data_IF_871730645297
#
_entry.id   IF_871730645297
#
_cell.length_a   1.000
_cell.length_b   1.000
_cell.length_c   1.000
_cell.angle_alpha   90.00
_cell.angle_beta   90.00
_cell.angle_gamma   90.00
#
_symmetry.space_group_name_H-M   'P 1'
#
loop_
_entity.id
_entity.type
_entity.pdbx_description
1 polymer ?
#
# COMPACT_ATOMS: atom_id res chain seq x y z
N UNK A 1 3.41 27.26 -6.15
CA UNK A 1 2.74 26.45 -4.87
C UNK A 1 2.82 25.12 -5.98
N UNK A 2 4.10 24.00 -4.99
CA UNK A 2 3.95 22.51 -5.40
C UNK A 2 2.76 21.91 -5.53
N UNK A 3 2.30 21.07 -6.69
CA UNK A 3 1.39 20.58 -6.27
C UNK A 3 1.81 18.86 -5.83
N UNK A 4 1.25 17.93 -4.45
CA UNK A 4 1.60 17.02 -4.45
C UNK A 4 1.37 16.01 -5.52
N UNK A 5 2.18 15.65 -5.36
CA UNK A 5 2.55 14.03 -6.67
C UNK A 5 2.00 12.69 -6.36
N UNK A 6 2.10 12.64 -4.90
CA UNK A 6 2.56 11.72 -4.11
C UNK A 6 2.11 11.87 -2.68
N UNK A 7 0.74 10.94 -1.71
CA UNK A 7 0.86 10.72 -0.57
C UNK A 7 0.80 9.18 -0.47
N UNK A 8 1.22 8.74 0.76
CA UNK A 8 1.29 7.45 1.58
C UNK A 8 -0.77 7.60 1.40
N UNK A 9 -0.54 5.93 1.19
CA UNK A 9 -2.60 5.58 1.08
C UNK A 9 -2.92 5.97 2.61
N UNK A 10 -4.31 5.85 3.01
CA UNK A 10 -4.67 5.50 3.82
C UNK A 10 -4.95 3.98 4.47
N UNK A 11 -4.64 3.19 3.44
CA UNK A 11 -4.53 1.72 3.63
C UNK A 11 -3.24 1.53 4.15
N UNK A 12 -1.80 2.02 4.19
CA UNK A 12 -0.58 1.54 4.96
C UNK A 12 -0.68 2.21 6.03
N UNK A 13 0.17 0.75 7.13
CA UNK A 13 0.55 1.84 8.36
C UNK A 13 1.87 2.66 7.90
N UNK A 14 2.69 3.44 9.06
CA UNK A 14 3.72 4.23 8.93
C UNK A 14 4.82 3.10 9.43
N UNK A 15 4.77 1.76 9.39
CA UNK A 15 5.73 0.71 9.76
C UNK A 15 6.65 0.95 8.26
N UNK A 16 8.02 0.84 8.33
CA UNK A 16 8.92 0.21 7.64
C UNK A 16 8.72 -0.67 6.72
N UNK A 17 8.81 -0.79 5.85
CA UNK A 17 8.80 -2.69 5.28
C UNK A 17 10.00 -3.07 5.07
N UNK A 18 10.17 -4.41 5.49
CA UNK A 18 11.08 -5.33 5.60
C UNK A 18 11.53 -5.53 4.31
N UNK A 19 11.32 -5.73 3.05
CA UNK A 19 11.69 -5.89 1.52
C UNK A 19 12.99 -5.28 1.29
N UNK A 20 13.95 -6.24 0.57
CA UNK A 20 14.81 -6.12 -0.29
C UNK A 20 14.90 -4.42 -0.79
N UNK A 21 15.70 -3.89 -1.00
CA UNK A 21 16.23 -3.06 -2.10
C UNK A 21 15.73 -3.09 -3.36
N UNK A 22 15.01 -2.61 -4.27
CA UNK A 22 14.69 -2.84 -5.48
C UNK A 22 13.88 -3.83 -5.75
N UNK A 23 13.73 -4.56 -4.69
CA UNK A 23 12.17 -5.59 -5.26
C UNK A 23 10.39 -4.65 -5.17
N UNK A 24 9.95 -5.44 -5.65
CA UNK A 24 8.75 -5.02 -5.85
C UNK A 24 7.85 -5.15 -4.99
N UNK A 25 7.84 -5.41 -3.72
CA UNK A 25 6.87 -6.25 -2.68
C UNK A 25 6.33 -5.10 -1.94
N UNK A 26 7.27 -3.95 -1.66
CA UNK A 26 6.76 -1.98 -1.36
C UNK A 26 5.95 -1.78 -1.98
N UNK A 27 6.49 -1.65 -3.56
CA UNK A 27 5.21 -1.19 -4.13
C UNK A 27 3.72 -2.17 -4.78
N UNK A 28 4.00 -3.44 -4.70
CA UNK A 28 2.98 -3.99 -4.90
C UNK A 28 1.91 -3.56 -3.58
N UNK A 29 2.33 -3.80 -2.33
CA UNK A 29 1.61 -3.04 -1.44
C UNK A 29 1.29 -1.51 -1.55
N UNK A 30 1.52 -1.02 -1.85
CA UNK A 30 1.24 0.23 -2.30
C UNK A 30 -0.05 0.28 -3.36
N UNK A 31 0.38 -0.66 -4.28
CA UNK A 31 -0.61 -0.52 -5.57
C UNK A 31 -1.87 -1.09 -4.57
N UNK A 32 -1.92 -1.96 -4.11
CA UNK A 32 -3.38 -2.98 -3.66
C UNK A 32 -3.87 -1.73 -2.76
N UNK A 33 -3.15 -1.21 -2.01
CA UNK A 33 -3.54 -0.39 -0.76
C UNK A 33 -4.39 1.13 -1.37
N UNK A 34 -3.51 1.66 -2.69
CA UNK A 34 -4.34 2.76 -3.68
C UNK A 34 -5.52 1.99 -4.14
N UNK A 35 -5.17 1.05 -5.12
CA UNK A 35 -7.14 0.24 -5.52
C UNK A 35 -8.21 0.17 -4.20
N UNK A 36 -7.68 -0.08 -3.21
CA UNK A 36 -8.94 0.16 -2.29
C UNK A 36 -9.34 1.03 -1.79
N UNK A 37 -8.66 1.73 -1.89
CA UNK A 37 -9.03 3.45 -1.06
C UNK A 37 -9.88 3.88 -2.87
N UNK A 38 -9.08 3.97 -3.71
CA UNK A 38 -10.05 4.37 -5.10
C UNK A 38 -11.44 3.46 -4.85
N UNK A 39 -11.46 2.07 -4.97
CA UNK A 39 -12.73 1.39 -4.64
C UNK A 39 -13.46 1.33 -3.57
N UNK A 40 -12.99 2.21 -2.65
CA UNK A 40 -13.93 2.58 -1.46
C UNK A 40 -14.08 1.07 -0.50
N UNK A 41 -13.48 0.10 -0.72
CA UNK A 41 -13.74 -1.30 -0.15
C UNK A 41 -12.63 -1.53 1.25
N UNK A 42 -11.78 -0.65 1.44
CA UNK A 42 -10.90 -0.95 2.25
C UNK A 42 -11.52 -1.92 3.82
N UNK A 43 -12.51 -0.87 3.74
CA UNK A 43 -13.04 -1.70 5.25
C UNK A 43 -13.85 -2.75 5.64
N UNK A 44 -13.41 -3.03 3.76
CA UNK A 44 -14.72 -4.39 3.80
C UNK A 44 -14.12 -5.65 3.16
N UNK A 45 -12.67 -5.56 2.96
CA UNK A 45 -11.53 -6.46 2.55
C UNK A 45 -10.73 -6.56 3.59
N UNK A 46 -10.86 -8.31 3.52
CA UNK A 46 -9.80 -9.42 4.38
C UNK A 46 -8.43 -9.53 3.46
N UNK A 47 -7.68 -9.07 4.32
CA UNK A 47 -6.03 -9.68 3.77
C UNK A 47 -5.61 -10.86 4.20
N UNK A 48 -5.40 -11.61 3.56
CA UNK A 48 -4.56 -13.36 3.33
C UNK A 48 -3.19 -13.19 2.96
N UNK A 49 -2.23 -13.45 3.34
CA UNK A 49 -1.02 -13.57 3.16
C UNK A 49 -0.16 -14.89 4.16
N UNK A 50 0.34 -15.34 2.84
CA UNK A 50 0.65 -16.60 3.29
C UNK A 50 2.35 -16.86 3.70
N UNK A 51 3.08 -17.20 4.24
CA UNK A 51 4.53 -17.10 4.78
C UNK A 51 5.14 -16.86 3.84
N UNK A 52 5.75 -16.20 3.66
CA UNK A 52 7.09 -15.90 2.62
C UNK A 52 7.67 -14.11 3.13
#
# INVERSE_FOLDING_TARGET
>A
MSKIVFQRTKGLTEKEFSYCPGCTHGIIHRLVAEALEELGVGDKAIGVAPVG
#
